data_IF_311218633335
#
_entry.id   IF_311218633335
#
_cell.length_a   1.000
_cell.length_b   1.000
_cell.length_c   1.000
_cell.angle_alpha   90.00
_cell.angle_beta   90.00
_cell.angle_gamma   90.00
#
_symmetry.space_group_name_H-M   'P 1'
#
loop_
_entity.id
_entity.type
_entity.pdbx_description
1 polymer ?
#
# COMPACT_ATOMS: atom_id res chain seq x y z
N UNK A 1 25.58 -6.94 -2.87
CA UNK A 1 24.04 -7.23 -2.46
C UNK A 1 23.00 -6.84 -3.53
N UNK A 2 22.63 -7.74 -4.20
CA UNK A 2 21.87 -7.72 -5.69
C UNK A 2 21.09 -8.98 -5.78
N UNK A 3 19.92 -8.82 -6.18
CA UNK A 3 18.47 -9.47 -6.66
C UNK A 3 17.38 -9.16 -5.21
N UNK A 4 16.34 -8.61 -5.86
CA UNK A 4 15.10 -9.10 -5.79
C UNK A 4 13.70 -8.22 -6.11
N UNK A 5 14.58 -7.34 -7.35
CA UNK A 5 13.47 -7.01 -8.31
C UNK A 5 13.02 -7.55 -9.41
N UNK A 6 12.24 -8.37 -9.51
CA UNK A 6 11.92 -9.24 -10.48
C UNK A 6 10.81 -9.85 -9.95
N UNK A 7 10.02 -9.59 -8.92
CA UNK A 7 8.47 -10.01 -8.98
C UNK A 7 7.12 -9.02 -9.45
N UNK A 8 6.89 -8.61 -10.72
CA UNK A 8 6.17 -7.85 -11.02
C UNK A 8 5.01 -8.12 -12.14
N UNK A 9 5.56 -9.45 -12.68
CA UNK A 9 4.90 -10.48 -13.43
C UNK A 9 4.22 -11.52 -13.86
N UNK A 10 4.23 -12.23 -12.40
CA UNK A 10 3.38 -13.71 -12.75
C UNK A 10 2.59 -13.90 -11.06
N UNK A 11 1.73 -12.94 -10.98
CA UNK A 11 0.55 -13.48 -9.52
C UNK A 11 -0.54 -12.48 -10.32
N UNK A 12 -1.69 -12.88 -10.72
CA UNK A 12 -2.64 -12.45 -11.05
C UNK A 12 -3.55 -12.61 -12.52
N UNK A 13 -3.39 -14.23 -12.90
CA UNK A 13 -4.05 -15.16 -13.79
C UNK A 13 -5.86 -15.68 -12.82
N UNK A 14 -6.25 -15.55 -11.54
CA UNK A 14 -6.74 -15.95 -10.72
C UNK A 14 -7.64 -15.83 -10.09
N UNK A 15 -8.18 -14.71 -10.46
CA UNK A 15 -9.59 -14.29 -9.91
C UNK A 15 -10.50 -13.30 -10.92
N UNK A 16 -10.49 -14.01 -12.00
CA UNK A 16 -11.96 -13.75 -13.30
C UNK A 16 -12.67 -14.79 -12.42
N UNK A 17 -13.41 -14.73 -11.45
CA UNK A 17 -14.79 -15.18 -11.03
C UNK A 17 -15.72 -14.67 -9.65
N UNK A 18 -15.76 -13.65 -10.05
CA UNK A 18 -17.01 -13.75 -8.75
C UNK A 18 -18.03 -12.35 -8.87
N UNK A 19 -19.40 -12.20 -9.81
CA UNK A 19 -20.12 -11.52 -10.21
C UNK A 19 -20.14 -9.83 -9.81
N UNK A 20 -20.25 -9.25 -10.71
CA UNK A 20 -20.87 -8.00 -10.74
C UNK A 20 -22.25 -7.65 -9.89
N UNK A 21 -22.15 -6.68 -8.78
CA UNK A 21 -23.30 -6.04 -8.32
C UNK A 21 -22.96 -4.51 -8.49
N UNK A 22 -23.78 -3.62 -9.70
CA UNK A 22 -23.75 -2.48 -9.00
C UNK A 22 -24.37 -1.93 -8.09
N UNK A 23 -23.75 -0.64 -7.90
CA UNK A 23 -23.81 0.29 -6.72
C UNK A 23 -23.33 1.46 -7.49
N UNK A 24 -24.84 2.05 -7.67
CA UNK A 24 -23.96 3.73 -7.86
C UNK A 24 -24.38 4.43 -6.41
N UNK A 25 -23.05 5.13 -6.45
CA UNK A 25 -22.90 5.86 -5.09
C UNK A 25 -22.02 7.19 -5.61
N UNK A 26 -22.11 8.41 -5.73
CA UNK A 26 -21.25 9.61 -5.68
C UNK A 26 -20.24 9.69 -6.67
N UNK A 27 -19.97 11.07 -7.45
CA UNK A 27 -18.76 11.28 -8.23
C UNK A 27 -17.60 10.82 -7.52
N UNK A 28 -17.18 9.70 -8.16
CA UNK A 28 -15.58 8.58 -7.50
C UNK A 28 -14.69 9.86 -7.04
N UNK A 29 -14.41 9.99 -5.80
CA UNK A 29 -13.39 10.78 -5.43
C UNK A 29 -12.25 10.12 -6.34
N UNK A 30 -11.18 11.08 -6.98
CA UNK A 30 -10.06 10.39 -7.74
C UNK A 30 -9.56 9.44 -6.97
N UNK A 31 -9.48 8.12 -7.73
CA UNK A 31 -8.16 7.33 -6.35
C UNK A 31 -6.83 8.18 -6.51
N UNK A 32 -6.30 8.20 -5.81
CA UNK A 32 -5.51 8.34 -5.45
C UNK A 32 -4.08 7.41 -5.69
N UNK A 33 -4.36 6.61 -6.84
CA UNK A 33 -3.52 5.86 -7.60
C UNK A 33 -1.82 5.43 -6.85
N UNK A 34 -0.64 6.71 -6.66
CA UNK A 34 0.35 6.80 -5.97
C UNK A 34 -0.01 6.29 -4.26
N UNK A 35 -0.91 6.44 -3.73
CA UNK A 35 -1.10 6.53 -2.59
C UNK A 35 -1.07 5.15 -2.18
N UNK A 36 -2.32 4.63 -3.11
CA UNK A 36 -2.73 3.11 -2.77
C UNK A 36 -1.66 1.82 -3.36
N UNK A 37 -1.03 2.65 -4.75
CA UNK A 37 0.45 1.59 -4.86
C UNK A 37 1.65 1.58 -3.71
N UNK A 38 1.44 2.67 -3.01
CA UNK A 38 2.62 2.41 -1.82
C UNK A 38 2.36 1.94 -1.09
N UNK A 39 0.57 2.11 -0.54
CA UNK A 39 0.41 1.26 0.59
C UNK A 39 0.16 -0.48 0.26
N UNK A 40 -0.11 -0.75 -1.27
CA UNK A 40 -0.05 -1.88 -1.47
C UNK A 40 1.57 -2.40 -0.99
N UNK A 41 2.49 -1.84 -1.67
CA UNK A 41 3.70 -1.95 -1.22
C UNK A 41 4.15 -2.41 0.31
N UNK A 42 3.31 -1.41 0.75
CA UNK A 42 3.67 -1.81 2.95
C UNK A 42 3.23 -2.63 2.93
N UNK A 43 1.95 -3.58 2.41
CA UNK A 43 1.41 -4.84 2.97
C UNK A 43 2.26 -5.87 2.68
N UNK A 44 2.45 -6.07 1.12
CA UNK A 44 3.58 -6.72 1.08
C UNK A 44 4.64 -7.05 1.23
N UNK A 45 4.92 -5.96 1.95
CA UNK A 45 6.18 -6.23 2.82
C UNK A 45 6.60 -6.56 4.32
N UNK A 46 5.39 -6.82 4.42
CA UNK A 46 5.42 -6.87 6.28
C UNK A 46 6.17 -8.42 5.97
N UNK A 47 6.33 -8.58 7.28
CA UNK A 47 6.89 -10.05 7.54
C UNK A 47 5.75 -10.96 8.05
N UNK A 48 4.39 -10.69 7.50
CA UNK A 48 3.05 -11.59 8.24
C UNK A 48 2.82 -12.60 7.05
N UNK A 49 2.21 -13.96 7.33
CA UNK A 49 1.49 -14.50 6.85
C UNK A 49 0.72 -13.95 5.70
N UNK A 50 0.71 -15.28 4.29
CA UNK A 50 -0.13 -14.58 3.09
C UNK A 50 -1.55 -14.24 3.41
N UNK A 51 -2.21 -14.87 4.04
CA UNK A 51 -3.85 -14.80 4.84
C UNK A 51 -3.94 -13.48 4.91
N UNK A 52 -3.18 -13.28 5.95
CA UNK A 52 -3.31 -11.41 6.68
C UNK A 52 -3.08 -10.41 5.71
N UNK A 53 -1.98 -10.96 4.58
CA UNK A 53 -1.57 -9.64 3.84
C UNK A 53 -2.86 -9.46 3.02
N UNK A 54 -3.71 -10.78 2.02
CA UNK A 54 -4.46 -10.76 1.82
C UNK A 54 -5.96 -10.49 2.05
N UNK A 55 -6.57 -10.16 3.70
CA UNK A 55 -7.08 -9.47 4.31
C UNK A 55 -6.99 -8.09 4.26
N UNK A 56 -5.59 -7.65 4.67
CA UNK A 56 -5.55 -6.25 4.66
C UNK A 56 -4.98 -5.91 3.00
N UNK A 57 -5.05 -6.37 1.93
CA UNK A 57 -5.61 -5.80 0.76
C UNK A 57 -6.73 -5.84 0.18
N UNK A 58 -7.55 -6.81 0.48
CA UNK A 58 -9.07 -6.36 0.83
C UNK A 58 -9.65 -5.69 1.40
N UNK A 59 -9.31 -5.49 2.21
CA UNK A 59 -9.51 -4.11 3.41
C UNK A 59 -9.05 -2.52 2.40
N UNK A 60 -8.31 -2.57 1.89
CA UNK A 60 -7.43 -1.44 1.12
C UNK A 60 -8.43 -1.61 -0.14
N UNK A 61 -8.57 -1.80 -0.83
CA UNK A 61 -9.58 -1.83 -2.02
C UNK A 61 -10.52 -1.98 -1.55
N UNK A 62 -10.86 -2.27 -0.53
CA UNK A 62 -12.72 -1.91 0.18
C UNK A 62 -12.46 -0.20 0.45
N UNK A 63 -11.46 0.15 1.03
CA UNK A 63 -11.46 1.19 1.62
C UNK A 63 -11.56 2.54 0.47
N UNK A 64 -10.76 2.35 -0.61
CA UNK A 64 -10.21 2.84 -1.72
C UNK A 64 -11.94 2.88 -3.06
N UNK A 65 -12.80 2.05 -2.37
CA UNK A 65 -13.32 1.87 -3.80
C UNK A 65 -13.26 1.36 -5.05
N UNK A 66 -11.77 0.33 -4.54
CA UNK A 66 -11.26 -0.15 -5.84
C UNK A 66 -11.87 -1.29 -6.18
N UNK A 67 -12.24 -1.49 -7.44
CA UNK A 67 -12.44 -3.06 -8.48
C UNK A 67 -11.12 -3.84 -9.16
N UNK A 68 -11.86 -5.05 -9.53
CA UNK A 68 -10.74 -5.33 -9.85
C UNK A 68 -9.91 -4.76 -11.60
N UNK A 69 -11.74 -3.80 -12.04
CA UNK A 69 -11.87 -3.12 -13.34
C UNK A 69 -11.04 -2.11 -13.13
N UNK A 70 -11.37 -1.51 -12.15
CA UNK A 70 -10.53 -0.37 -11.54
C UNK A 70 -9.32 -0.36 -12.17
N UNK A 71 -8.44 -1.41 -11.20
CA UNK A 71 -7.00 -1.59 -10.76
C UNK A 71 -6.59 -1.75 -12.50
N UNK A 72 -7.62 -2.97 -12.88
CA UNK A 72 -6.95 -3.21 -14.49
C UNK A 72 -7.14 -1.78 -15.53
N UNK A 73 -7.81 -0.89 -15.22
CA UNK A 73 -7.87 0.04 -16.52
C UNK A 73 -6.68 0.83 -16.23
N UNK A 74 -6.81 0.82 -14.88
CA UNK A 74 -5.64 1.97 -14.19
C UNK A 74 -4.50 1.47 -14.96
N UNK A 75 -3.89 0.32 -14.82
CA UNK A 75 -2.74 -0.46 -15.06
C UNK A 75 -2.65 -0.28 -16.48
N UNK A 76 -3.94 -0.29 -17.76
CA UNK A 76 -3.37 -0.26 -19.08
C UNK A 76 -3.13 1.35 -19.43
N UNK A 77 -4.09 2.09 -18.56
CA UNK A 77 -3.58 3.59 -18.73
C UNK A 77 -2.15 3.85 -18.45
N UNK A 78 -1.74 3.22 -17.24
CA UNK A 78 -0.17 3.39 -16.96
C UNK A 78 0.34 2.79 -17.56
N UNK A 79 0.46 1.90 -18.63
CA UNK A 79 1.44 1.38 -19.65
C UNK A 79 1.80 2.02 -20.96
N UNK A 80 0.47 2.86 -21.40
CA UNK A 80 0.13 4.11 -21.92
C UNK A 80 0.69 5.00 -22.17
N UNK A 81 0.88 5.66 -20.86
CA UNK A 81 1.49 6.82 -20.50
C UNK A 81 3.09 6.88 -21.19
N UNK A 82 3.84 8.29 -21.00
CA UNK A 82 5.25 8.29 -21.59
C UNK A 82 5.75 7.84 -20.78
N UNK A 83 7.43 7.49 -21.07
CA UNK A 83 8.18 7.18 -19.82
C UNK A 83 8.63 8.45 -18.68
N UNK A 84 8.39 9.28 -19.09
CA UNK A 84 8.83 10.46 -17.69
C UNK A 84 7.66 10.55 -17.01
N UNK A 85 6.05 10.35 -17.72
CA UNK A 85 4.88 10.44 -16.74
C UNK A 85 4.26 8.99 -15.86
N UNK A 86 5.59 7.87 -16.56
CA UNK A 86 5.84 6.92 -15.77
C UNK A 86 6.93 6.59 -14.83
N UNK A 87 7.57 7.88 -14.96
CA UNK A 87 8.75 7.79 -13.83
C UNK A 87 8.35 8.87 -12.70
N UNK A 88 7.27 10.08 -13.28
CA UNK A 88 7.02 10.76 -12.16
C UNK A 88 5.93 10.23 -11.62
N UNK A 89 5.30 9.34 -11.86
CA UNK A 89 4.71 8.32 -10.92
C UNK A 89 5.24 7.25 -9.85
N UNK A 90 6.59 6.98 -10.37
CA UNK A 90 7.13 6.18 -9.46
C UNK A 90 7.54 7.01 -8.35
N UNK A 91 8.20 7.76 -8.37
CA UNK A 91 8.77 9.38 -7.96
C UNK A 91 7.83 9.34 -6.78
N UNK A 92 6.30 9.55 -7.16
CA UNK A 92 5.08 9.90 -6.17
C UNK A 92 5.37 8.66 -5.51
N UNK A 93 5.21 7.60 -5.83
CA UNK A 93 4.69 6.21 -5.16
C UNK A 93 6.04 6.18 -4.24
N UNK A 94 7.28 6.69 -4.35
CA UNK A 94 8.49 6.21 -3.74
C UNK A 94 8.57 7.10 -2.10
N UNK A 95 8.09 8.45 -2.68
CA UNK A 95 8.03 9.20 -1.67
C UNK A 95 6.59 9.52 -0.64
N UNK A 96 6.02 8.69 -0.99
CA UNK A 96 5.17 8.07 0.01
C UNK A 96 5.40 7.26 0.34
N UNK A 97 5.91 6.10 0.15
CA UNK A 97 6.47 5.03 0.26
C UNK A 97 7.36 5.01 1.95
N UNK A 98 8.43 6.40 1.48
CA UNK A 98 8.96 6.52 2.31
C UNK A 98 8.38 7.88 3.55
N UNK A 99 7.63 8.51 3.25
CA UNK A 99 7.02 9.16 4.49
C UNK A 99 5.99 8.15 5.51
N UNK A 100 5.74 7.14 4.54
CA UNK A 100 4.99 5.86 5.65
C UNK A 100 5.83 5.09 6.14
N UNK A 101 6.96 4.83 6.19
CA UNK A 101 7.87 4.21 6.27
C UNK A 101 8.88 4.99 7.77
N UNK A 102 8.52 6.18 7.45
CA UNK A 102 9.39 7.46 8.32
C UNK A 102 8.56 7.56 9.89
N UNK A 103 6.79 7.57 9.18
CA UNK A 103 5.97 7.81 10.60
C UNK A 103 6.01 6.39 11.00
N UNK A 104 6.03 5.31 10.64
CA UNK A 104 6.01 3.97 11.00
C UNK A 104 7.32 3.90 12.76
N UNK A 105 8.51 4.52 12.26
CA UNK A 105 9.34 4.49 12.68
C UNK A 105 9.23 5.16 14.02
N UNK A 106 8.55 7.08 13.81
CA UNK A 106 8.57 7.64 14.81
C UNK A 106 7.64 7.40 15.95
N UNK A 107 6.38 6.43 15.39
CA UNK A 107 5.51 5.63 16.11
C UNK A 107 6.01 4.94 16.97
N UNK A 108 7.37 4.00 16.55
CA UNK A 108 7.63 2.97 17.47
C UNK A 108 8.58 3.31 18.04
N UNK A 109 9.49 5.26 17.99
CA UNK A 109 10.28 4.98 18.76
C UNK A 109 9.59 6.20 19.70
N UNK A 110 8.14 6.49 19.60
CA UNK A 110 7.29 6.91 20.57
C UNK A 110 6.77 6.29 21.99
N UNK A 111 6.59 5.03 21.22
CA UNK A 111 6.03 3.54 21.95
C UNK A 111 7.18 3.49 23.27
N UNK A 112 8.15 3.21 22.56
CA UNK A 112 10.11 2.94 23.42
C UNK A 112 10.11 3.91 23.93
N UNK A 113 9.95 5.14 24.02
CA UNK A 113 10.10 6.32 24.99
C UNK A 113 9.12 6.26 25.87
N UNK A 114 7.80 5.49 25.91
CA UNK A 114 6.57 5.87 26.80
C UNK A 114 7.16 4.42 27.94
N UNK A 115 7.19 3.47 27.35
CA UNK A 115 7.97 2.62 27.81
C UNK A 115 9.33 2.42 28.70
N UNK A 116 9.70 3.52 29.27
CA UNK A 116 10.92 3.71 30.11
C UNK A 116 10.36 4.43 31.48
N UNK A 117 10.10 2.80 32.47
CA UNK A 117 9.63 3.27 33.81
C UNK A 117 10.72 4.40 34.53
N UNK A 118 10.03 5.66 34.77
CA UNK A 118 10.81 6.55 35.57
C UNK A 118 11.32 5.92 36.68
N UNK A 119 12.75 5.71 36.38
CA UNK A 119 13.47 5.46 37.31
C UNK A 119 13.37 5.57 39.42
N UNK A 120 12.71 4.79 39.49
CA UNK A 120 11.97 5.60 41.16
C UNK A 120 13.16 6.29 41.81
N UNK A 121 12.73 7.36 42.40
CA UNK A 121 13.78 7.96 42.85
C UNK A 121 14.45 7.34 44.15
N UNK A 122 15.69 7.19 44.25
CA UNK A 122 16.60 6.47 45.42
C UNK A 122 16.59 7.18 46.28
N UNK A 123 15.72 6.78 47.27
CA UNK A 123 15.27 7.12 48.78
C UNK A 123 16.71 6.93 49.46
N UNK A 124 16.98 8.10 49.94
CA UNK A 124 17.97 8.22 50.79
C UNK A 124 18.20 7.51 51.87
#
# INVERSE_FOLDING_TARGET
MARYIAFWIWLFPLLAGAAAQDTVVGAPAEVPWDTLMAEIQVIESLEEADSLKDGQMKALFARYQVGSEDYRRFYEQFLQRTPDAQQQFIQNVKSILQALTQANREAAVKELKLDRPASLPRKP
#
